data_IF_283145702799
#
_entry.id   IF_283145702799
#
_cell.length_a   1.000
_cell.length_b   1.000
_cell.length_c   1.000
_cell.angle_alpha   90.00
_cell.angle_beta   90.00
_cell.angle_gamma   90.00
#
_symmetry.space_group_name_H-M   'P 1'
#
loop_
_entity.id
_entity.type
_entity.pdbx_description
1 polymer ?
#
# COMPACT_ATOMS: atom_id res chain seq x y z
N UNK A 1 -9.15 13.05 1.46
CA UNK A 1 -10.55 13.82 1.69
C UNK A 1 -10.18 14.76 2.42
N UNK A 2 -9.61 15.06 3.39
CA UNK A 2 -9.81 16.28 4.15
C UNK A 2 -8.73 17.76 3.34
N UNK A 3 -7.59 17.09 2.62
CA UNK A 3 -6.90 18.10 1.85
C UNK A 3 -7.75 18.70 0.51
N UNK A 4 -8.48 17.86 -0.17
CA UNK A 4 -9.56 18.16 -1.17
C UNK A 4 -10.38 18.79 -0.30
N UNK A 5 -11.22 18.29 0.61
CA UNK A 5 -12.54 20.03 1.64
C UNK A 5 -11.83 20.91 1.55
N UNK A 6 -10.10 21.28 1.97
CA UNK A 6 -9.71 22.31 2.43
C UNK A 6 -9.39 22.80 1.07
N UNK A 7 -9.00 22.61 -0.03
CA UNK A 7 -8.85 23.28 -1.18
C UNK A 7 -10.12 24.20 -1.49
N UNK A 8 -11.11 22.75 -1.33
CA UNK A 8 -12.39 23.51 -1.67
C UNK A 8 -12.89 25.10 -0.75
N UNK A 9 -12.56 25.13 0.00
CA UNK A 9 -12.75 25.93 1.03
C UNK A 9 -11.76 27.43 1.12
N UNK A 10 -10.69 26.69 1.12
CA UNK A 10 -9.57 27.83 1.17
C UNK A 10 -9.46 28.99 0.17
N UNK A 11 -10.35 29.06 -1.19
CA UNK A 11 -10.21 30.66 -1.16
C UNK A 11 -11.46 31.17 -0.78
N UNK A 12 -12.31 30.37 -0.11
CA UNK A 12 -13.43 31.63 1.09
C UNK A 12 -12.83 31.86 2.31
N UNK A 13 -11.40 31.40 2.49
CA UNK A 13 -10.96 32.07 4.27
C UNK A 13 -10.92 33.28 4.16
N UNK A 14 -10.45 34.29 3.27
CA UNK A 14 -10.48 35.69 3.23
C UNK A 14 -11.89 36.35 3.71
N UNK A 15 -12.72 35.83 3.68
CA UNK A 15 -14.34 36.18 4.26
C UNK A 15 -14.87 35.20 4.54
N UNK A 16 -15.19 34.89 5.77
CA UNK A 16 -15.72 33.32 6.37
C UNK A 16 -17.15 33.80 6.52
N UNK A 17 -18.03 34.11 5.20
CA UNK A 17 -19.44 33.82 5.30
C UNK A 17 -19.75 32.59 5.13
N UNK A 18 -20.99 32.11 5.88
CA UNK A 18 -21.35 30.68 5.50
C UNK A 18 -21.83 30.25 4.86
N UNK A 19 -22.80 31.48 3.86
CA UNK A 19 -23.59 31.43 2.59
C UNK A 19 -21.66 31.03 1.62
N UNK A 20 -21.13 31.79 1.90
CA UNK A 20 -19.90 31.48 0.82
C UNK A 20 -19.14 29.87 0.74
N UNK A 21 -18.99 29.68 2.42
CA UNK A 21 -18.73 28.25 2.16
C UNK A 21 -19.10 27.27 1.73
N UNK A 22 -20.58 27.13 2.35
CA UNK A 22 -21.53 26.14 1.51
C UNK A 22 -21.64 26.61 0.21
N UNK A 23 -21.88 27.98 -0.74
CA UNK A 23 -21.61 28.04 -1.86
C UNK A 23 -20.49 27.24 -2.52
N UNK A 24 -19.14 27.37 -1.97
CA UNK A 24 -17.58 26.80 -2.79
C UNK A 24 -17.99 25.13 -2.42
N UNK A 25 -18.74 24.98 -1.26
CA UNK A 25 -18.56 23.27 -1.31
C UNK A 25 -19.92 22.53 -1.89
N UNK A 26 -20.88 23.34 -2.55
CA UNK A 26 -22.19 23.35 -3.37
C UNK A 26 -21.43 23.08 -4.57
N UNK A 27 -20.37 24.55 -5.20
CA UNK A 27 -19.33 24.35 -6.25
C UNK A 27 -18.97 23.29 -6.77
N UNK A 28 -17.99 22.83 -5.61
CA UNK A 28 -17.56 21.82 -5.93
C UNK A 28 -18.08 20.18 -5.75
N UNK A 29 -18.92 20.42 -5.16
CA UNK A 29 -19.70 19.15 -5.98
C UNK A 29 -20.60 19.04 -7.03
N UNK A 30 -20.99 20.30 -7.23
CA UNK A 30 -21.33 20.18 -8.21
C UNK A 30 -20.65 20.00 -9.76
N UNK A 31 -19.18 20.71 -9.64
CA UNK A 31 -18.06 20.32 -10.79
C UNK A 31 -17.82 18.92 -10.76
N UNK A 32 -17.90 18.12 -9.19
CA UNK A 32 -17.43 16.92 -9.10
C UNK A 32 -18.11 15.96 -10.41
N UNK A 33 -19.58 16.31 -9.91
CA UNK A 33 -21.02 15.61 -10.44
C UNK A 33 -20.78 15.77 -11.98
N UNK A 34 -20.87 17.04 -12.32
CA UNK A 34 -20.58 17.36 -13.66
C UNK A 34 -19.31 16.84 -14.57
N UNK A 35 -18.77 16.85 -13.85
CA UNK A 35 -17.38 16.06 -14.46
C UNK A 35 -17.81 14.96 -14.34
N UNK A 36 -17.44 14.24 -13.29
CA UNK A 36 -18.41 12.77 -13.65
C UNK A 36 -19.38 12.38 -14.57
N UNK A 37 -20.29 13.11 -14.74
CA UNK A 37 -21.71 12.85 -15.64
C UNK A 37 -20.80 12.99 -17.22
N UNK A 38 -20.27 14.39 -17.39
CA UNK A 38 -19.32 14.46 -18.46
C UNK A 38 -18.21 13.22 -18.80
N UNK A 39 -17.31 13.26 -17.91
CA UNK A 39 -16.32 11.62 -18.17
C UNK A 39 -17.33 10.76 -18.90
N UNK A 40 -18.77 10.11 -18.07
CA UNK A 40 -19.03 9.06 -18.47
C UNK A 40 -19.56 9.03 -19.73
N UNK A 41 -19.66 10.37 -20.61
CA UNK A 41 -20.62 10.08 -21.77
C UNK A 41 -19.59 10.57 -23.05
N UNK A 42 -19.19 11.82 -22.70
CA UNK A 42 -17.93 11.94 -23.58
C UNK A 42 -16.65 11.75 -23.39
N UNK A 43 -15.98 11.44 -22.34
CA UNK A 43 -14.47 10.98 -21.97
C UNK A 43 -14.55 9.34 -22.22
N UNK A 44 -15.60 8.65 -21.99
CA UNK A 44 -15.85 7.01 -22.33
C UNK A 44 -15.75 6.99 -24.56
N UNK A 45 -16.22 7.71 -24.87
CA UNK A 45 -16.26 7.81 -26.41
C UNK A 45 -14.74 8.22 -26.83
N UNK A 46 -14.43 9.56 -26.16
CA UNK A 46 -13.36 10.18 -26.91
C UNK A 46 -11.82 9.29 -26.63
N UNK A 47 -12.15 8.50 -25.42
CA UNK A 47 -10.96 7.42 -24.93
C UNK A 47 -11.28 6.34 -25.90
N UNK A 48 -12.12 5.81 -25.59
CA UNK A 48 -12.60 4.42 -27.08
C UNK A 48 -12.17 4.72 -28.61
N UNK A 49 -12.18 6.03 -28.92
CA UNK A 49 -11.71 6.44 -30.62
C UNK A 49 -10.29 6.77 -30.10
N UNK A 50 -9.84 7.04 -29.12
CA UNK A 50 -8.14 7.67 -28.77
C UNK A 50 -7.38 6.43 -28.49
N UNK A 51 -8.00 4.76 -27.97
CA UNK A 51 -7.33 3.84 -27.23
C UNK A 51 -6.59 2.85 -28.30
N UNK A 52 -6.50 3.31 -29.66
CA UNK A 52 -5.51 2.35 -30.73
C UNK A 52 -3.73 3.15 -30.63
N UNK A 53 -4.07 4.77 -30.01
CA UNK A 53 -2.98 5.48 -30.17
C UNK A 53 -2.84 6.02 -28.95
N UNK A 54 -1.46 5.43 -28.40
CA UNK A 54 -1.00 5.93 -26.88
C UNK A 54 -0.92 7.73 -26.28
N UNK A 55 -0.38 8.70 -27.47
CA UNK A 55 -0.05 9.64 -27.90
C UNK A 55 -1.46 10.48 -27.63
N UNK A 56 -2.88 9.90 -28.64
CA UNK A 56 -3.78 10.59 -28.29
C UNK A 56 -4.55 10.52 -27.17
N UNK A 57 -4.16 9.43 -26.40
CA UNK A 57 -4.79 9.60 -24.64
C UNK A 57 -3.99 10.34 -23.96
N UNK A 58 -3.16 10.20 -24.14
CA UNK A 58 -1.95 11.19 -23.34
C UNK A 58 -2.77 13.12 -23.49
N UNK A 59 -2.60 13.20 -24.85
CA UNK A 59 -3.57 14.46 -25.12
C UNK A 59 -4.46 15.30 -24.65
N UNK A 60 -5.14 13.98 -24.98
CA UNK A 60 -6.89 13.47 -24.50
C UNK A 60 -7.28 13.97 -22.70
N UNK A 61 -6.49 13.05 -22.38
CA UNK A 61 -6.06 13.04 -20.65
C UNK A 61 -5.96 14.67 -19.59
N UNK A 62 -4.48 15.04 -20.84
CA UNK A 62 -4.14 16.67 -20.21
C UNK A 62 -5.19 17.57 -20.76
N UNK A 63 -5.83 17.38 -22.27
CA UNK A 63 -6.81 18.23 -22.45
C UNK A 63 -8.26 18.61 -21.41
N UNK A 64 -8.74 17.09 -20.99
CA UNK A 64 -9.41 17.24 -19.96
C UNK A 64 -9.35 17.58 -18.88
N UNK A 65 -7.92 17.45 -18.14
CA UNK A 65 -7.35 18.34 -17.09
C UNK A 65 -7.57 19.58 -17.05
N UNK A 66 -6.72 20.28 -18.14
CA UNK A 66 -7.54 21.53 -18.23
C UNK A 66 -8.25 22.37 -18.49
N UNK A 67 -9.29 21.63 -19.10
CA UNK A 67 -10.49 21.87 -19.18
C UNK A 67 -11.46 22.20 -18.22
N UNK A 68 -11.58 21.05 -17.28
CA UNK A 68 -12.29 20.65 -15.60
C UNK A 68 -11.24 21.97 -15.06
N UNK A 69 -10.27 21.69 -14.98
CA UNK A 69 -9.53 22.92 -14.23
C UNK A 69 -9.64 24.40 -14.53
N UNK A 70 -9.99 25.07 -15.80
CA UNK A 70 -10.84 26.13 -16.56
C UNK A 70 -11.76 26.22 -15.84
N UNK A 71 -12.70 25.24 -15.78
CA UNK A 71 -14.39 25.25 -15.75
C UNK A 71 -14.03 25.82 -14.01
N UNK A 72 -13.22 25.10 -12.99
CA UNK A 72 -12.91 24.97 -11.59
C UNK A 72 -12.59 26.81 -11.26
N UNK A 73 -12.07 27.28 -11.90
CA UNK A 73 -11.28 28.46 -11.97
C UNK A 73 -12.59 29.34 -12.49
N UNK A 74 -13.03 29.28 -13.16
CA UNK A 74 -14.35 30.32 -13.05
C UNK A 74 -15.92 29.99 -12.50
N UNK A 75 -15.91 28.43 -11.60
CA UNK A 75 -16.55 28.44 -10.67
C UNK A 75 -16.11 29.13 -9.37
N UNK A 76 -14.74 30.04 -9.40
CA UNK A 76 -14.37 30.58 -8.15
C UNK A 76 -13.66 29.07 -7.71
N UNK A 77 -13.36 28.39 -7.47
CA UNK A 77 -12.43 26.89 -7.45
C UNK A 77 -10.91 27.29 -7.65
N UNK A 78 -10.05 26.44 -6.39
CA UNK A 78 -8.83 26.59 -7.02
C UNK A 78 -8.67 25.64 -8.70
N UNK A 79 -7.39 25.77 -9.36
CA UNK A 79 -7.23 24.98 -10.33
C UNK A 79 -6.70 23.75 -10.14
N UNK A 80 -6.10 23.59 -8.61
CA UNK A 80 -5.28 22.61 -8.53
C UNK A 80 -6.78 21.73 -8.07
N UNK A 81 -7.68 22.21 -7.48
CA UNK A 81 -9.13 21.17 -7.23
C UNK A 81 -9.15 20.88 -8.67
N UNK A 82 -9.26 21.10 -9.46
CA UNK A 82 -10.03 21.13 -10.82
C UNK A 82 -9.21 20.06 -10.96
N UNK A 83 -7.98 20.21 -11.59
CA UNK A 83 -6.88 18.93 -11.97
C UNK A 83 -7.48 17.77 -11.22
N UNK A 84 -7.40 17.80 -9.92
CA UNK A 84 -7.62 16.65 -9.30
C UNK A 84 -9.10 15.69 -9.08
N UNK A 85 -10.27 16.77 -9.72
CA UNK A 85 -11.34 16.16 -9.60
C UNK A 85 -11.24 15.53 -11.78
N UNK A 86 -10.67 16.03 -12.25
CA UNK A 86 -9.94 15.81 -13.30
C UNK A 86 -9.93 13.90 -13.52
N UNK A 87 -8.75 14.27 -12.47
CA UNK A 87 -7.95 13.13 -12.64
C UNK A 87 -8.48 11.73 -11.94
N UNK A 88 -9.57 12.00 -10.94
CA UNK A 88 -10.97 11.32 -9.96
C UNK A 88 -11.76 10.89 -11.29
N UNK A 89 -12.09 12.06 -11.73
CA UNK A 89 -13.33 11.24 -13.02
C UNK A 89 -12.73 10.73 -14.25
N UNK A 90 -11.20 10.67 -14.60
CA UNK A 90 -10.48 9.25 -15.03
C UNK A 90 -10.74 8.03 -14.52
N UNK A 91 -10.29 8.07 -13.27
CA UNK A 91 -9.61 6.81 -12.54
C UNK A 91 -10.32 5.92 -12.40
N UNK A 92 -12.43 6.92 -12.51
CA UNK A 92 -13.56 5.72 -11.93
C UNK A 92 -13.88 4.86 -13.29
N UNK A 93 -12.98 5.00 -14.54
CA UNK A 93 -13.54 4.45 -15.66
C UNK A 93 -12.20 3.25 -16.45
N UNK A 94 -13.02 2.28 -16.91
CA UNK A 94 -12.09 1.04 -17.26
C UNK A 94 -10.84 1.53 -17.58
N UNK A 95 -10.65 2.81 -18.93
CA UNK A 95 -9.55 3.08 -19.41
C UNK A 95 -8.45 3.95 -18.53
N UNK A 96 -8.80 4.38 -17.19
CA UNK A 96 -7.92 4.98 -16.61
C UNK A 96 -7.10 4.09 -15.70
N UNK A 97 -6.79 2.74 -16.14
CA UNK A 97 -5.10 1.97 -15.88
C UNK A 97 -4.13 2.92 -17.28
N UNK A 98 -4.73 2.88 -18.42
CA UNK A 98 -4.41 3.47 -19.75
C UNK A 98 -3.56 4.74 -19.57
N UNK A 99 -4.71 5.68 -18.98
CA UNK A 99 -4.00 7.11 -18.99
C UNK A 99 -3.38 7.43 -17.76
N UNK A 100 -3.21 6.50 -16.82
CA UNK A 100 -2.48 6.71 -15.87
C UNK A 100 -1.11 6.29 -16.33
N UNK A 101 -0.85 5.04 -17.32
CA UNK A 101 0.56 4.54 -17.40
C UNK A 101 1.04 5.86 -18.49
N UNK A 102 0.39 6.62 -19.07
CA UNK A 102 1.04 7.60 -19.85
C UNK A 102 1.31 8.78 -19.22
N UNK A 103 0.76 9.25 -18.21
CA UNK A 103 -0.31 10.39 -17.68
C UNK A 103 1.47 10.25 -16.41
N UNK A 104 1.86 9.05 -15.93
CA UNK A 104 2.91 9.27 -15.18
C UNK A 104 4.32 9.42 -15.40
N UNK A 105 4.60 9.63 -17.11
CA UNK A 105 6.14 9.87 -17.38
C UNK A 105 5.80 11.44 -17.10
N UNK A 106 4.64 12.09 -18.24
CA UNK A 106 4.55 13.53 -18.21
C UNK A 106 4.81 14.16 -16.66
N UNK A 107 3.79 13.33 -15.51
CA UNK A 107 3.98 13.78 -14.21
C UNK A 107 5.13 14.16 -13.20
N UNK A 108 5.68 12.91 -13.27
CA UNK A 108 6.88 12.81 -12.97
C UNK A 108 8.25 13.64 -13.25
N UNK A 109 8.12 14.01 -14.63
CA UNK A 109 8.75 15.29 -15.14
C UNK A 109 8.56 16.33 -14.39
N UNK A 110 7.53 16.97 -14.69
CA UNK A 110 6.84 18.04 -13.95
C UNK A 110 6.65 18.33 -12.66
N UNK A 111 6.66 17.15 -12.05
CA UNK A 111 6.88 16.81 -10.33
C UNK A 111 8.19 17.54 -9.86
N UNK A 112 8.99 16.74 -10.91
CA UNK A 112 10.29 17.03 -10.44
C UNK A 112 10.77 18.59 -10.61
N UNK A 113 10.50 19.47 -12.02
CA UNK A 113 10.58 20.52 -12.19
C UNK A 113 9.92 21.61 -11.52
N UNK A 114 8.77 21.24 -10.49
CA UNK A 114 8.16 21.86 -9.70
C UNK A 114 8.78 21.87 -8.26
N UNK A 115 9.43 20.60 -8.22
CA UNK A 115 10.06 20.52 -7.13
C UNK A 115 12.04 21.43 -6.64
N UNK A 116 12.31 21.64 -8.45
CA UNK A 116 13.85 22.50 -8.23
C UNK A 116 13.46 24.14 -8.41
N UNK A 117 12.01 24.06 -9.04
CA UNK A 117 11.65 25.68 -9.26
C UNK A 117 11.36 26.15 -7.71
N UNK A 118 10.54 25.06 -6.79
CA UNK A 118 10.04 25.64 -5.52
C UNK A 118 11.66 25.57 -4.61
N UNK A 119 12.40 24.33 -4.80
CA UNK A 119 13.58 24.82 -4.14
C UNK A 119 14.52 25.78 -4.37
N UNK A 120 14.54 26.30 -5.73
CA UNK A 120 15.15 27.58 -6.18
C UNK A 120 14.64 28.76 -5.23
N UNK A 121 13.59 29.10 -4.80
CA UNK A 121 12.91 29.49 -3.81
C UNK A 121 13.20 29.84 -2.57
N UNK A 122 13.50 28.96 -1.81
CA UNK A 122 13.90 28.64 -1.15
C UNK A 122 15.07 29.56 -0.52
N UNK A 123 15.30 30.69 0.36
CA UNK A 123 16.06 31.57 0.84
C UNK A 123 17.39 30.13 1.71
N UNK A 124 18.65 30.42 2.02
CA UNK A 124 19.13 29.77 2.93
C UNK A 124 18.79 29.43 4.38
N UNK A 125 18.43 29.21 4.68
CA UNK A 125 17.61 28.89 5.93
C UNK A 125 18.16 29.74 7.12
N UNK A 126 18.12 30.36 7.41
CA UNK A 126 18.18 31.05 8.33
C UNK A 126 18.24 30.24 9.82
N UNK A 127 19.29 30.02 10.81
CA UNK A 127 18.93 29.40 12.35
C UNK A 127 17.60 28.98 12.89
N UNK A 128 16.88 30.07 12.66
CA UNK A 128 15.61 30.33 12.78
C UNK A 128 14.97 29.79 12.56
N UNK A 129 14.78 29.83 10.67
CA UNK A 129 13.90 29.00 9.89
C UNK A 129 13.95 27.29 10.13
N UNK A 130 15.39 26.90 10.14
CA UNK A 130 16.03 25.59 10.37
C UNK A 130 15.24 25.09 11.61
N UNK A 131 15.48 25.78 13.43
CA UNK A 131 14.98 25.44 14.33
C UNK A 131 13.48 24.77 13.90
N UNK A 132 12.17 25.94 13.57
CA UNK A 132 10.89 25.63 13.45
C UNK A 132 10.61 24.48 12.31
N UNK A 133 11.31 24.40 11.61
CA UNK A 133 11.26 23.21 10.73
C UNK A 133 11.39 22.16 11.16
N UNK A 134 12.48 21.50 11.72
CA UNK A 134 12.93 20.66 13.07
C UNK A 134 11.90 20.54 14.06
N UNK A 135 11.52 21.46 14.58
CA UNK A 135 9.73 21.64 15.23
C UNK A 135 8.88 20.69 14.54
N UNK A 136 8.70 21.20 13.28
CA UNK A 136 7.68 20.50 12.67
C UNK A 136 7.61 19.10 12.35
N UNK A 137 9.40 18.91 11.76
CA UNK A 137 9.25 17.25 11.20
C UNK A 137 9.28 16.43 12.94
N UNK A 138 9.93 17.05 14.08
CA UNK A 138 9.19 16.32 14.89
C UNK A 138 7.71 15.92 15.27
N UNK A 139 7.62 17.21 15.57
CA UNK A 139 5.52 17.02 15.52
C UNK A 139 5.16 16.23 14.52
N UNK A 140 5.03 16.33 13.57
CA UNK A 140 5.09 15.71 12.07
C UNK A 140 5.31 14.09 12.70
N UNK A 141 5.96 13.78 13.04
CA UNK A 141 6.81 11.96 13.52
C UNK A 141 6.28 11.84 14.67
N UNK A 142 5.61 12.51 15.91
CA UNK A 142 5.47 12.48 16.71
C UNK A 142 3.70 12.37 16.87
N UNK A 143 3.24 12.71 16.11
CA UNK A 143 1.59 12.90 16.05
C UNK A 143 1.32 11.94 15.27
N UNK A 144 1.96 11.41 14.18
CA UNK A 144 1.48 10.08 13.49
C UNK A 144 1.67 8.70 14.26
N UNK A 145 3.04 8.62 14.82
CA UNK A 145 3.28 7.78 16.03
C UNK A 145 2.09 8.13 17.13
N UNK A 146 2.11 9.03 17.33
CA UNK A 146 0.77 8.41 18.70
C UNK A 146 -0.41 8.13 18.14
N UNK A 147 -1.10 8.90 16.97
CA UNK A 147 -2.37 8.38 16.32
C UNK A 147 -2.09 7.11 15.52
N UNK A 148 -1.18 6.79 15.18
CA UNK A 148 -1.28 5.28 13.76
C UNK A 148 -1.24 3.99 15.20
N UNK A 149 0.49 4.36 16.01
CA UNK A 149 0.69 2.85 16.91
C UNK A 149 -0.28 2.31 17.27
N UNK A 150 -1.09 3.19 18.68
CA UNK A 150 -2.47 2.71 19.49
C UNK A 150 -3.07 1.84 18.46
N UNK A 151 -3.63 2.82 17.12
CA UNK A 151 -5.21 1.77 16.33
C UNK A 151 -4.62 0.76 15.87
N UNK A 152 -3.08 0.83 14.87
CA UNK A 152 -2.31 -0.82 14.82
C UNK A 152 -2.69 -1.73 15.64
N UNK A 153 -1.99 -1.08 17.16
CA UNK A 153 -1.72 -2.45 18.36
C UNK A 153 -3.20 -2.86 18.91
N UNK A 154 -4.04 -1.77 18.62
CA UNK A 154 -5.68 -2.28 19.12
C UNK A 154 -5.97 -3.05 17.93
N UNK A 155 -5.90 -3.06 16.47
CA UNK A 155 -6.55 -3.74 15.51
C UNK A 155 -5.83 -5.27 15.16
N UNK A 156 -4.64 -5.28 15.79
CA UNK A 156 -3.61 -6.63 15.45
C UNK A 156 -2.96 -6.50 14.38
N UNK A 157 -3.09 -5.52 13.74
CA UNK A 157 -2.78 -5.09 12.18
C UNK A 157 -1.09 -4.66 12.73
N UNK A 158 0.11 -5.37 12.32
CA UNK A 158 1.23 -4.75 12.17
C UNK A 158 1.33 -3.19 12.67
N UNK A 159 2.17 -3.04 13.01
CA UNK A 159 2.84 -1.45 13.43
C UNK A 159 3.34 -0.77 12.26
N UNK A 160 3.78 -1.85 10.60
CA UNK A 160 4.06 -1.29 9.94
C UNK A 160 3.54 -0.05 8.96
N UNK A 161 2.24 0.33 9.49
CA UNK A 161 1.41 1.41 8.70
C UNK A 161 2.25 2.78 9.03
N UNK A 162 2.40 2.70 10.34
CA UNK A 162 2.61 4.03 11.09
C UNK A 162 3.42 5.24 10.88
N UNK A 163 4.32 4.46 10.97
CA UNK A 163 6.04 5.52 10.67
C UNK A 163 6.16 5.73 8.94
N UNK A 164 5.51 4.53 8.14
CA UNK A 164 5.85 4.91 6.43
C UNK A 164 4.72 6.47 6.39
N UNK A 165 3.98 6.25 7.17
CA UNK A 165 2.73 7.55 6.72
C UNK A 165 3.37 9.24 7.11
N UNK A 166 4.55 8.80 8.02
CA UNK A 166 4.97 10.25 8.74
C UNK A 166 5.63 10.94 7.71
N UNK A 167 5.29 10.85 6.25
CA UNK A 167 6.31 12.06 5.44
C UNK A 167 5.08 12.94 4.78
N UNK A 168 5.58 14.19 5.39
CA UNK A 168 4.74 15.55 4.65
C UNK A 168 4.72 15.25 3.00
N UNK A 169 3.24 15.08 2.90
CA UNK A 169 2.51 14.81 1.00
C UNK A 169 3.16 15.97 0.40
N UNK A 170 3.70 15.60 -0.73
CA UNK A 170 3.33 16.07 -2.19
C UNK A 170 2.64 17.19 -2.31
N UNK A 171 1.12 16.95 -1.83
CA UNK A 171 -0.22 17.37 -1.83
C UNK A 171 -0.22 18.92 -1.13
N UNK A 172 1.12 18.93 0.03
CA UNK A 172 0.89 19.65 1.26
C UNK A 172 1.28 21.11 0.54
N UNK A 173 2.64 20.77 -0.73
CA UNK A 173 2.83 22.33 -1.43
C UNK A 173 2.27 23.17 -2.41
N UNK A 174 1.20 22.25 -2.36
CA UNK A 174 -0.33 22.81 -3.27
C UNK A 174 -0.90 23.34 -2.76
N UNK A 175 -0.92 22.91 -1.79
CA UNK A 175 -1.57 23.90 -0.37
C UNK A 175 -0.76 24.94 0.34
N UNK A 176 0.24 24.82 0.12
CA UNK A 176 1.33 25.81 0.52
C UNK A 176 1.35 27.03 -0.77
N UNK A 177 1.31 26.83 -1.93
CA UNK A 177 1.33 27.37 -2.69
C UNK A 177 -0.01 28.55 -2.75
N UNK A 178 -0.85 28.12 -3.22
CA UNK A 178 -2.42 28.56 -3.00
C UNK A 178 -2.54 29.22 -1.78
N UNK A 179 -2.08 28.88 -0.40
CA UNK A 179 -2.37 29.95 0.78
C UNK A 179 -1.22 31.00 0.57
N UNK A 180 0.07 30.75 -0.07
CA UNK A 180 0.30 31.80 -0.64
C UNK A 180 -0.12 32.82 -1.24
N UNK A 181 -0.54 32.05 -2.28
CA UNK A 181 -1.24 32.86 -3.70
C UNK A 181 -2.12 33.79 -3.22
N UNK A 182 -3.07 33.20 -2.30
CA UNK A 182 -4.37 34.06 -1.73
C UNK A 182 -3.78 34.97 -0.05
N UNK A 183 -2.57 35.25 -0.13
CA UNK A 183 -2.21 35.99 1.33
C UNK A 183 -1.96 35.13 2.24
N UNK A 184 -2.48 34.04 2.41
CA UNK A 184 -2.82 32.98 3.69
C UNK A 184 -1.74 32.76 4.75
N UNK A 185 -0.86 32.46 3.53
CA UNK A 185 0.73 32.09 4.02
C UNK A 185 2.20 33.28 4.04
N UNK A 186 2.50 33.70 4.82
CA UNK A 186 3.61 34.64 4.98
C UNK A 186 5.02 33.76 3.92
N UNK A 187 5.50 34.79 3.42
CA UNK A 187 6.80 33.92 3.20
C UNK A 187 7.92 33.05 3.55
N UNK A 188 8.24 34.40 5.16
CA UNK A 188 8.76 33.07 5.84
C UNK A 188 8.01 31.42 6.66
N UNK A 189 6.73 31.69 6.96
CA UNK A 189 6.00 30.64 6.96
C UNK A 189 6.10 29.21 5.67
N UNK A 190 5.85 30.00 4.71
CA UNK A 190 6.20 29.33 3.25
C UNK A 190 7.59 28.64 3.70
N UNK A 191 8.40 29.70 4.07
CA UNK A 191 10.42 29.28 3.63
C UNK A 191 10.44 27.90 5.01
N UNK A 192 9.87 28.07 5.96
CA UNK A 192 9.69 26.97 7.38
C UNK A 192 9.15 26.04 6.80
N UNK A 193 8.15 25.58 5.93
CA UNK A 193 7.32 24.46 5.59
C UNK A 193 8.26 23.61 4.11
N UNK A 194 8.27 24.27 3.42
CA UNK A 194 9.69 23.48 2.73
C UNK A 194 10.97 23.59 2.88
N UNK A 195 11.23 24.01 4.09
CA UNK A 195 12.59 23.20 4.88
C UNK A 195 12.36 21.97 5.53
N UNK A 196 11.01 22.09 6.27
CA UNK A 196 10.51 21.18 6.93
C UNK A 196 10.40 19.65 6.13
N UNK A 197 9.55 19.92 4.74
CA UNK A 197 9.49 18.53 3.69
C UNK A 197 10.67 18.56 3.44
N UNK A 198 11.69 19.25 2.81
CA UNK A 198 13.04 18.53 2.15
C UNK A 198 13.81 17.54 3.35
N UNK A 199 13.40 18.29 4.45
CA UNK A 199 14.21 17.70 5.64
C UNK A 199 13.39 15.97 5.38
N UNK A 200 12.18 16.34 6.08
CA UNK A 200 11.43 15.17 6.07
C UNK A 200 11.55 14.04 5.07
N UNK A 201 11.51 14.71 3.67
CA UNK A 201 11.63 13.68 2.35
C UNK A 201 13.17 13.04 2.55
N UNK A 202 14.03 13.88 3.05
CA UNK A 202 15.61 13.26 3.03
C UNK A 202 15.54 11.91 4.15
N UNK A 203 14.97 12.54 5.23
CA UNK A 203 15.08 11.61 6.40
C UNK A 203 13.82 9.94 6.40
N UNK A 204 12.83 10.51 5.43
CA UNK A 204 11.75 8.96 5.44
C UNK A 204 12.21 7.90 4.72
N UNK A 205 13.31 8.21 3.83
CA UNK A 205 13.55 6.59 3.46
C UNK A 205 14.40 5.96 4.32
N UNK A 206 15.36 6.64 5.23
CA UNK A 206 16.10 6.00 6.42
C UNK A 206 14.87 5.14 7.33
N UNK A 207 14.00 5.78 7.09
CA UNK A 207 13.44 5.48 8.43
C UNK A 207 12.12 4.32 7.99
N UNK A 208 11.68 4.56 6.72
CA UNK A 208 11.05 3.45 6.20
C UNK A 208 11.92 2.02 5.90
N UNK A 209 13.47 2.45 5.79
CA UNK A 209 14.20 1.52 5.94
C UNK A 209 14.33 0.62 7.13
N UNK A 210 14.65 1.61 8.32
CA UNK A 210 14.74 1.08 9.39
C UNK A 210 13.78 1.19 10.40
N UNK A 211 12.20 0.55 9.62
CA UNK A 211 10.88 0.75 10.14
C UNK A 211 11.20 -0.62 11.26
N UNK A 212 11.47 -1.59 10.88
CA UNK A 212 11.37 -2.38 11.96
C UNK A 212 12.28 -2.87 12.66
N UNK A 213 13.52 -2.27 12.64
CA UNK A 213 13.96 -1.66 14.05
C UNK A 213 13.70 -0.54 14.88
N UNK A 214 12.96 0.54 14.45
CA UNK A 214 12.16 0.86 15.31
C UNK A 214 10.94 0.53 15.92
N UNK A 215 10.38 -0.04 15.17
CA UNK A 215 8.60 -0.52 15.78
C UNK A 215 8.96 -1.69 16.91
N UNK A 216 10.38 -2.69 16.74
CA UNK A 216 10.91 -3.55 17.62
C UNK A 216 10.85 -2.82 18.57
N UNK A 217 11.82 -1.64 19.15
CA UNK A 217 12.28 -0.64 20.05
C UNK A 217 10.96 -0.21 20.76
N UNK A 218 10.03 0.33 19.71
CA UNK A 218 9.23 1.52 20.40
C UNK A 218 7.84 0.38 20.56
N UNK A 219 7.70 -0.93 20.54
CA UNK A 219 6.54 -1.88 20.80
C UNK A 219 7.28 -2.60 21.85
N UNK A 220 8.61 -3.18 22.55
CA UNK A 220 8.98 -3.66 23.68
C UNK A 220 8.02 -2.86 25.33
N UNK A 221 8.00 -1.10 25.27
CA UNK A 221 6.56 -1.26 26.48
C UNK A 221 5.24 -1.88 26.03
N UNK A 222 4.78 -1.58 25.20
CA UNK A 222 3.27 -2.36 24.64
C UNK A 222 3.22 -3.84 24.58
N UNK A 223 4.05 -4.73 24.19
CA UNK A 223 4.57 -5.73 24.71
C UNK A 223 4.13 -6.83 25.96
N UNK A 224 4.93 -5.56 26.64
CA UNK A 224 4.80 -6.37 28.27
C UNK A 224 3.55 -5.81 29.20
N UNK A 225 2.79 -4.43 28.27
CA UNK A 225 1.33 -4.76 28.34
C UNK A 225 0.31 -5.49 28.19
N UNK A 226 0.43 -5.98 26.84
CA UNK A 226 -0.22 -7.14 26.00
C UNK A 226 -0.21 -8.43 26.96
N UNK A 227 1.28 -8.91 27.17
CA UNK A 227 1.37 -10.09 28.27
C UNK A 227 0.98 -10.17 29.58
N UNK A 228 0.59 -8.86 30.02
CA UNK A 228 0.10 -8.77 31.45
C UNK A 228 -1.53 -9.22 31.10
N UNK A 229 -2.07 -8.76 29.79
CA UNK A 229 -3.87 -8.52 29.26
C UNK A 229 -4.12 -10.16 28.99
N UNK A 230 -3.13 -10.91 28.23
CA UNK A 230 -3.33 -12.22 27.52
C UNK A 230 -3.12 -12.97 29.06
N UNK A 231 -1.99 -12.98 30.05
CA UNK A 231 -2.32 -13.24 31.23
C UNK A 231 -3.19 -13.37 32.42
N UNK A 232 -4.26 -12.04 31.78
CA UNK A 232 -5.52 -11.86 32.90
C UNK A 232 -7.01 -12.36 32.25
N UNK A 233 -6.24 -12.85 30.80
CA UNK A 233 -7.79 -13.63 29.69
C UNK A 233 -7.53 -14.97 29.88
N UNK A 234 -8.24 -15.59 30.31
CA UNK A 234 -8.93 -16.71 29.92
C UNK A 234 -7.54 -18.19 29.79
N UNK A 235 -7.78 -19.25 29.95
CA UNK A 235 -7.23 -20.23 29.76
C UNK A 235 -6.57 -20.57 28.21
N UNK A 236 -5.14 -20.85 27.99
CA UNK A 236 -4.99 -21.42 26.58
C UNK A 236 -5.24 -22.25 25.89
N UNK A 237 -6.17 -21.60 24.75
CA UNK A 237 -6.62 -22.66 23.60
C UNK A 237 -6.02 -23.67 24.01
N UNK A 238 -6.39 -25.03 23.77
CA UNK A 238 -5.70 -25.75 24.17
C UNK A 238 -5.00 -26.58 23.08
N UNK A 239 -3.64 -27.07 23.28
CA UNK A 239 -2.85 -27.73 22.45
C UNK A 239 -3.40 -28.52 21.24
N UNK A 240 -3.59 -27.91 20.31
CA UNK A 240 -4.62 -28.81 19.17
C UNK A 240 -3.61 -29.64 18.44
N UNK A 241 -3.93 -30.98 18.37
CA UNK A 241 -3.01 -31.88 17.94
C UNK A 241 -3.42 -31.66 16.46
N UNK A 242 -2.19 -31.84 15.74
CA UNK A 242 -1.94 -31.65 14.25
C UNK A 242 -1.82 -30.45 13.71
N UNK A 243 -0.40 -29.82 13.89
CA UNK A 243 0.15 -28.47 12.53
C UNK A 243 0.40 -29.29 11.85
N UNK A 244 0.46 -30.02 10.98
CA UNK A 244 0.88 -31.51 10.09
C UNK A 244 1.17 -30.95 8.19
N UNK A 245 0.54 -29.76 8.23
CA UNK A 245 0.52 -28.94 6.83
C UNK A 245 0.62 -27.55 6.96
N UNK A 246 1.32 -26.67 6.86
CA UNK A 246 1.64 -25.34 7.33
C UNK A 246 1.88 -24.92 5.68
N UNK A 247 0.65 -24.11 5.52
CA UNK A 247 0.76 -23.37 3.86
C UNK A 247 1.08 -21.93 4.40
N UNK A 248 2.19 -21.28 4.00
CA UNK A 248 2.51 -20.47 3.93
C UNK A 248 1.97 -18.91 2.89
N UNK A 249 1.48 -18.33 3.02
CA UNK A 249 0.88 -17.56 2.31
C UNK A 249 -0.71 -17.72 1.78
N UNK A 250 -1.78 -17.03 1.40
CA UNK A 250 -2.97 -17.42 1.09
C UNK A 250 -2.88 -16.58 -0.59
N UNK A 251 -2.05 -17.24 -1.85
CA UNK A 251 -2.54 -16.38 -3.00
C UNK A 251 -2.79 -17.71 -3.76
N UNK A 252 -2.73 -17.20 -5.05
CA UNK A 252 -3.53 -17.68 -6.04
C UNK A 252 -3.50 -19.43 -5.94
N UNK A 253 -1.86 -20.20 -5.88
CA UNK A 253 -1.90 -21.19 -5.83
C UNK A 253 -2.56 -22.34 -4.05
N UNK A 254 -2.22 -20.97 -3.18
CA UNK A 254 -3.01 -22.09 -1.86
C UNK A 254 -4.27 -21.79 -2.07
N UNK A 255 -5.33 -20.86 -2.38
CA UNK A 255 -6.58 -21.05 -2.79
C UNK A 255 -6.74 -22.25 -3.66
N UNK A 256 -5.80 -22.73 -5.04
CA UNK A 256 -6.10 -23.79 -5.55
C UNK A 256 -6.04 -24.83 -5.20
N UNK A 257 -5.13 -25.10 -4.19
CA UNK A 257 -5.05 -25.94 -3.24
C UNK A 257 -5.86 -26.20 -2.32
N UNK A 258 -6.70 -25.39 -0.98
CA UNK A 258 -7.81 -24.96 -0.36
C UNK A 258 -8.54 -25.65 -1.00
N UNK A 259 -9.40 -25.17 -1.86
CA UNK A 259 -10.36 -25.85 -3.48
C UNK A 259 -10.38 -27.22 -3.41
N UNK A 260 -9.12 -27.69 -4.07
CA UNK A 260 -9.01 -29.34 -4.43
C UNK A 260 -9.08 -30.00 -3.13
N UNK A 261 -8.59 -29.35 -1.87
CA UNK A 261 -8.68 -30.41 -0.71
C UNK A 261 -10.09 -30.28 -0.44
N UNK A 262 -11.23 -29.25 -0.79
CA UNK A 262 -12.46 -29.43 -0.76
C UNK A 262 -13.35 -30.02 -1.21
N UNK A 263 -12.56 -30.54 -2.66
CA UNK A 263 -13.37 -30.98 -3.47
C UNK A 263 -12.99 -32.68 -3.49
N UNK A 264 -11.51 -33.09 -3.16
CA UNK A 264 -11.06 -34.30 -2.92
C UNK A 264 -10.36 -34.81 -1.99
N UNK A 265 -10.49 -34.44 -1.06
CA UNK A 265 -9.46 -34.41 0.34
C UNK A 265 -9.95 -33.83 1.30
N UNK A 266 -11.28 -34.10 2.09
CA UNK A 266 -11.53 -33.18 2.87
C UNK A 266 -11.35 -33.76 4.18
N UNK A 267 -11.01 -34.59 4.23
CA UNK A 267 -10.19 -35.24 5.46
C UNK A 267 -8.81 -34.57 5.85
N UNK A 268 -8.46 -33.71 4.90
CA UNK A 268 -7.36 -32.80 5.04
C UNK A 268 -7.29 -31.33 5.97
N UNK A 269 -8.63 -30.79 6.18
CA UNK A 269 -8.90 -30.11 6.50
C UNK A 269 -8.19 -29.18 7.72
N UNK A 270 -8.51 -30.33 8.64
CA UNK A 270 -8.59 -30.10 10.10
C UNK A 270 -6.72 -30.08 10.14
N UNK A 271 -5.99 -30.75 9.07
CA UNK A 271 -4.18 -30.58 9.36
C UNK A 271 -4.28 -29.40 8.47
N UNK A 272 -4.47 -28.52 7.98
CA UNK A 272 -3.91 -27.66 7.19
C UNK A 272 -4.07 -26.16 7.93
N UNK A 273 -3.04 -25.37 8.32
CA UNK A 273 -2.85 -24.42 8.87
C UNK A 273 -2.55 -23.46 8.00
N UNK A 274 -3.36 -22.50 7.28
CA UNK A 274 -2.68 -21.23 6.61
C UNK A 274 -2.45 -20.11 7.46
N UNK A 275 -1.15 -19.48 7.18
CA UNK A 275 -0.22 -18.75 7.49
C UNK A 275 -0.42 -17.37 6.36
N UNK A 276 -1.08 -16.46 7.23
CA UNK A 276 -0.80 -15.13 6.38
C UNK A 276 -0.93 -13.68 7.30
N UNK A 277 0.06 -12.72 6.43
CA UNK A 277 -0.46 -11.34 7.32
C UNK A 277 -1.81 -10.50 6.77
N UNK A 278 -2.66 -10.68 5.91
CA UNK A 278 -3.99 -10.24 5.64
C UNK A 278 -4.93 -10.88 6.64
N UNK A 279 -5.20 -10.22 7.68
CA UNK A 279 -6.54 -10.83 8.65
C UNK A 279 -7.70 -10.91 8.15
N UNK A 280 -7.98 -10.10 6.74
CA UNK A 280 -9.33 -10.34 6.05
C UNK A 280 -9.69 -11.51 5.60
N UNK A 281 -8.24 -11.86 4.57
CA UNK A 281 -8.51 -13.37 3.93
C UNK A 281 -8.40 -14.35 5.24
N UNK A 282 -8.15 -14.43 6.16
CA UNK A 282 -8.37 -15.20 7.26
C UNK A 282 -9.70 -15.61 7.51
N UNK A 283 -10.19 -14.83 7.63
CA UNK A 283 -12.03 -14.79 8.21
C UNK A 283 -12.70 -15.92 7.07
N UNK A 284 -11.96 -15.71 6.01
CA UNK A 284 -13.25 -16.21 5.11
C UNK A 284 -12.11 -17.76 4.74
N UNK A 285 -10.97 -17.88 5.10
CA UNK A 285 -10.17 -19.57 4.99
C UNK A 285 -10.74 -20.36 6.05
N UNK A 286 -11.41 -19.18 7.43
CA UNK A 286 -11.40 -20.33 8.84
C UNK A 286 -13.57 -20.71 8.79
N UNK A 287 -13.85 -19.45 7.71
CA UNK A 287 -15.33 -19.97 7.51
C UNK A 287 -15.26 -21.09 6.85
N UNK A 288 -13.96 -21.38 5.65
CA UNK A 288 -14.31 -22.52 4.80
C UNK A 288 -13.92 -24.03 6.09
N UNK A 289 -13.82 -23.84 7.27
CA UNK A 289 -13.29 -25.03 8.32
C UNK A 289 -11.75 -25.59 8.21
N UNK A 290 -10.78 -24.51 7.36
CA UNK A 290 -9.59 -24.25 7.86
C UNK A 290 -8.81 -23.52 8.77
N UNK A 291 -7.65 -24.27 9.58
CA UNK A 291 -6.68 -23.65 10.51
C UNK A 291 -6.06 -22.00 10.09
N UNK A 292 -6.47 -21.02 10.52
CA UNK A 292 -5.45 -19.75 10.28
C UNK A 292 -4.88 -19.35 10.94
N UNK A 293 -3.70 -18.69 10.55
CA UNK A 293 -2.92 -18.13 11.97
C UNK A 293 -2.33 -17.01 10.90
N UNK A 294 -2.06 -15.89 12.14
CA UNK A 294 -1.50 -14.88 11.80
C UNK A 294 -0.12 -14.69 11.54
N UNK A 295 1.09 -14.80 10.24
CA UNK A 295 2.15 -14.54 10.26
C UNK A 295 2.31 -13.82 8.97
N UNK A 296 3.59 -13.24 9.51
CA UNK A 296 4.54 -12.29 8.40
C UNK A 296 5.52 -13.07 8.22
N UNK A 297 5.70 -13.60 6.76
CA UNK A 297 7.02 -14.31 6.60
C UNK A 297 8.05 -13.65 6.60
N UNK A 298 8.19 -12.24 6.18
CA UNK A 298 9.41 -11.54 6.67
C UNK A 298 9.75 -11.46 7.97
N UNK A 299 8.72 -11.62 8.91
CA UNK A 299 9.67 -11.65 10.15
C UNK A 299 9.60 -12.81 10.86
N UNK A 300 11.12 -13.26 11.36
CA UNK A 300 11.31 -14.70 12.06
C UNK A 300 11.01 -15.08 13.34
N UNK A 301 10.73 -13.80 14.02
CA UNK A 301 10.07 -13.87 15.56
C UNK A 301 8.51 -14.50 15.09
N UNK A 302 8.02 -13.83 13.99
CA UNK A 302 6.25 -13.98 13.62
C UNK A 302 6.37 -15.66 13.27
N UNK A 303 7.38 -16.47 12.62
CA UNK A 303 7.28 -17.56 12.41
C UNK A 303 7.64 -18.87 13.30
N UNK A 304 8.43 -18.15 14.04
CA UNK A 304 9.37 -18.92 15.71
C UNK A 304 7.95 -19.21 16.66
N UNK A 305 6.82 -18.32 16.66
CA UNK A 305 5.51 -18.32 17.32
C UNK A 305 4.60 -19.18 16.99
N UNK A 306 4.94 -19.92 15.42
CA UNK A 306 3.95 -21.02 15.06
C UNK A 306 3.86 -21.97 15.25
N UNK A 307 5.17 -22.14 15.91
CA UNK A 307 5.16 -23.91 15.97
C UNK A 307 5.38 -24.54 15.10
N UNK A 308 6.19 -24.12 13.87
CA UNK A 308 6.63 -25.09 13.09
C UNK A 308 7.56 -26.32 13.23
N UNK A 309 8.05 -26.42 14.08
CA UNK A 309 8.57 -28.04 14.38
C UNK A 309 7.89 -29.13 14.79
N UNK A 310 6.45 -28.99 14.78
CA UNK A 310 5.58 -29.85 14.76
C UNK A 310 5.68 -30.13 13.21
N UNK A 311 5.12 -29.63 12.37
CA UNK A 311 5.00 -29.40 10.77
C UNK A 311 5.49 -30.72 10.49
N UNK A 312 4.68 -31.72 9.86
CA UNK A 312 5.44 -32.70 8.43
C UNK A 312 5.73 -32.18 7.26
N UNK A 313 4.64 -30.63 6.45
CA UNK A 313 5.04 -30.28 5.68
C UNK A 313 4.68 -28.82 5.64
N UNK A 314 6.02 -28.20 5.00
CA UNK A 314 5.83 -26.63 4.87
C UNK A 314 5.31 -26.31 3.59
N UNK A 315 4.22 -25.80 3.00
CA UNK A 315 4.41 -25.47 1.48
C UNK A 315 4.31 -23.75 1.63
N UNK A 316 5.23 -23.16 0.52
CA UNK A 316 5.33 -21.58 0.64
C UNK A 316 4.55 -21.71 -0.88
N UNK A 317 3.53 -20.91 -0.96
CA UNK A 317 2.97 -21.04 -2.12
C UNK A 317 2.95 -19.34 -2.75
N UNK A 318 4.28 -18.81 -2.35
CA UNK A 318 4.54 -17.17 -2.67
C UNK A 318 5.51 -17.46 -3.49
N UNK A 319 5.91 -16.90 -4.58
CA UNK A 319 7.72 -16.64 -5.35
C UNK A 319 7.94 -15.28 -4.93
N UNK A 320 9.54 -15.25 -5.31
CA UNK A 320 10.02 -13.86 -5.00
C UNK A 320 9.77 -12.38 -5.43
N UNK A 321 8.91 -12.76 -6.98
CA UNK A 321 8.06 -11.61 -7.19
C UNK A 321 7.07 -10.89 -6.57
N UNK A 322 6.44 -11.44 -5.14
CA UNK A 322 5.12 -11.01 -4.53
C UNK A 322 5.63 -11.28 -3.18
N UNK A 323 6.58 -11.98 -2.54
CA UNK A 323 7.19 -11.70 -1.47
C UNK A 323 7.92 -10.44 -1.36
N UNK A 324 7.35 -9.61 0.04
CA UNK A 324 8.06 -8.60 0.26
C UNK A 324 8.78 -9.02 2.11
N UNK A 325 10.26 -8.04 1.64
CA UNK A 325 10.86 -7.76 2.86
C UNK A 325 11.93 -9.09 3.52
N UNK A 326 11.36 -10.20 2.75
CA UNK A 326 12.22 -11.62 2.66
C UNK A 326 12.22 -12.01 1.21
N UNK A 327 13.44 -13.29 0.85
CA UNK A 327 13.82 -13.95 0.09
C UNK A 327 13.04 -15.00 -0.06
N UNK A 328 12.51 -15.93 -0.94
CA UNK A 328 12.07 -17.28 -0.73
C UNK A 328 13.82 -17.94 -0.29
N UNK A 329 14.52 -17.87 -1.05
CA UNK A 329 15.85 -18.22 -0.61
C UNK A 329 16.05 -17.83 1.22
N UNK A 330 16.00 -17.03 1.42
CA UNK A 330 16.01 -16.50 3.35
C UNK A 330 15.03 -17.46 4.09
N UNK A 331 13.73 -17.75 3.53
CA UNK A 331 12.77 -18.26 3.89
C UNK A 331 13.13 -19.36 3.94
N UNK A 332 13.39 -20.05 2.60
CA UNK A 332 14.08 -21.65 2.99
C UNK A 332 14.92 -21.86 4.21
N UNK A 333 15.57 -21.13 4.01
CA UNK A 333 16.85 -21.64 5.04
C UNK A 333 16.54 -21.29 6.72
N UNK A 334 15.45 -20.54 7.01
CA UNK A 334 14.43 -19.88 7.79
C UNK A 334 13.94 -20.93 8.61
N UNK A 335 12.89 -22.01 7.33
CA UNK A 335 11.90 -22.62 7.72
C UNK A 335 12.77 -24.08 7.71
N UNK A 336 14.09 -23.72 7.62
CA UNK A 336 14.67 -25.39 8.10
C UNK A 336 15.51 -25.60 9.32
N UNK A 337 15.73 -24.32 9.72
CA UNK A 337 15.77 -23.79 11.00
C UNK A 337 15.16 -24.27 11.69
N UNK A 338 13.66 -23.93 11.57
CA UNK A 338 12.41 -23.81 12.86
C UNK A 338 12.06 -25.26 12.37
N UNK A 339 11.63 -26.01 11.10
CA UNK A 339 10.94 -27.13 10.93
C UNK A 339 12.08 -28.24 10.15
N UNK A 340 13.43 -28.72 10.56
CA UNK A 340 14.43 -29.79 10.82
C UNK A 340 13.56 -30.65 9.65
N UNK A 341 12.68 -31.50 10.68
CA UNK A 341 11.98 -32.75 9.92
C UNK A 341 11.07 -32.50 9.24
N UNK A 342 10.67 -31.53 8.60
CA UNK A 342 9.35 -31.11 7.42
C UNK A 342 9.90 -30.88 5.89
N UNK A 343 9.47 -32.18 5.63
CA UNK A 343 9.33 -31.93 3.91
C UNK A 343 8.89 -30.19 3.73
N UNK A 344 9.86 -29.39 3.01
CA UNK A 344 9.45 -27.95 2.48
C UNK A 344 9.67 -27.96 0.95
N UNK A 345 8.64 -27.64 0.59
CA UNK A 345 7.94 -27.43 -0.40
C UNK A 345 7.75 -25.82 -1.02
N UNK A 346 8.91 -25.53 -2.13
CA UNK A 346 8.96 -24.06 -2.23
C UNK A 346 7.87 -23.61 -3.57
N UNK A 347 7.31 -22.47 -3.60
CA UNK A 347 6.57 -22.05 -5.59
C UNK A 347 8.29 -21.13 -5.75
N UNK A 348 8.73 -21.74 -6.61
CA UNK A 348 9.57 -20.88 -7.78
C UNK A 348 8.90 -20.45 -9.23
N UNK A 349 9.35 -19.37 -10.25
CA UNK A 349 8.81 -18.39 -10.69
C UNK A 349 9.79 -19.59 -12.27
N UNK A 350 11.47 -19.48 -12.39
CA UNK A 350 11.92 -20.04 -13.41
C UNK A 350 12.30 -21.52 -12.91
N UNK A 351 13.15 -21.99 -13.89
CA UNK A 351 13.34 -23.30 -13.43
C UNK A 351 14.79 -23.30 -12.71
N UNK A 352 15.93 -22.15 -12.98
CA UNK A 352 17.08 -21.86 -12.50
C UNK A 352 16.71 -21.12 -11.32
N UNK A 353 15.36 -20.63 -10.60
CA UNK A 353 15.55 -20.51 -9.36
C UNK A 353 15.00 -21.43 -8.54
N UNK A 354 14.37 -23.18 -9.15
CA UNK A 354 13.77 -24.22 -8.59
C UNK A 354 15.68 -25.31 -8.35
N UNK A 355 16.74 -24.64 -8.93
CA UNK A 355 17.95 -25.32 -8.73
C UNK A 355 18.42 -24.55 -7.10
N UNK A 356 18.60 -23.41 -7.19
CA UNK A 356 18.86 -22.37 -6.12
C UNK A 356 17.99 -22.41 -4.77
N UNK A 357 16.44 -22.72 -5.18
CA UNK A 357 15.95 -23.57 -3.70
C UNK A 357 16.25 -24.71 -3.12
N UNK A 358 16.47 -25.76 -4.40
CA UNK A 358 16.48 -27.13 -3.81
C UNK A 358 18.04 -26.85 -3.34
N UNK A 359 18.87 -26.19 -3.35
CA UNK A 359 20.49 -25.74 -2.77
C UNK A 359 20.50 -25.28 -1.51
N UNK A 360 19.08 -24.26 -1.43
CA UNK A 360 19.49 -23.39 -0.19
C UNK A 360 18.76 -24.35 0.76
N UNK A 361 18.26 -26.06 0.80
CA UNK A 361 17.39 -26.75 1.84
C UNK A 361 16.03 -26.95 1.41
N UNK A 362 15.86 -26.58 0.30
CA UNK A 362 13.91 -27.07 0.03
C UNK A 362 14.20 -28.66 -0.65
N UNK A 363 13.06 -29.42 -0.10
CA UNK A 363 12.89 -30.98 -0.69
C UNK A 363 12.44 -31.28 -2.23
N UNK A 364 11.06 -29.80 -1.95
CA UNK A 364 10.54 -29.69 -3.70
C UNK A 364 10.61 -28.72 -4.00
N UNK A 365 10.56 -28.10 -5.36
CA UNK A 365 10.51 -26.82 -5.66
C UNK A 365 9.25 -27.09 -6.86
N UNK A 366 7.84 -26.13 -6.52
CA UNK A 366 6.95 -26.41 -8.08
C UNK A 366 7.40 -25.19 -9.06
N UNK A 367 7.38 -25.33 -10.08
CA UNK A 367 7.20 -24.28 -11.17
C UNK A 367 6.12 -24.21 -11.77
N UNK A 368 5.22 -23.09 -11.37
CA UNK A 368 4.19 -23.45 -12.01
C UNK A 368 3.66 -22.95 -13.66
N UNK A 369 4.63 -22.60 -13.79
CA UNK A 369 4.46 -22.28 -15.34
C UNK A 369 4.94 -23.84 -16.27
N UNK A 370 5.68 -24.73 -15.62
CA UNK A 370 6.18 -25.78 -16.42
C UNK A 370 5.18 -26.92 -15.85
N UNK A 371 4.65 -26.90 -14.62
CA UNK A 371 3.47 -27.77 -14.42
C UNK A 371 2.34 -27.49 -15.47
N UNK A 372 1.61 -25.99 -15.89
CA UNK A 372 1.08 -25.64 -16.27
C UNK A 372 0.97 -25.82 -18.18
N UNK A 373 2.22 -25.91 -18.21
CA UNK A 373 2.72 -26.35 -20.01
C UNK A 373 2.69 -28.32 -19.88
N UNK A 374 3.58 -28.63 -19.07
CA UNK A 374 2.98 -30.54 -19.09
C UNK A 374 1.52 -30.61 -19.20
N UNK A 375 0.48 -29.93 -18.41
CA UNK A 375 -0.70 -30.26 -18.21
C UNK A 375 -1.47 -29.91 -19.39
N UNK A 376 -0.76 -28.62 -20.35
CA UNK A 376 -1.59 -28.47 -21.64
C UNK A 376 -1.27 -29.38 -22.87
N UNK A 377 0.17 -29.77 -22.51
CA UNK A 377 1.01 -30.92 -23.38
C UNK A 377 -0.25 -32.50 -23.78
N UNK A 378 -0.27 -32.61 -22.26
CA UNK A 378 -1.15 -33.77 -21.89
C UNK A 378 -2.51 -33.74 -22.64
N UNK A 379 -3.24 -32.53 -22.47
CA UNK A 379 -4.53 -32.28 -22.95
C UNK A 379 -4.36 -32.16 -25.15
N UNK A 380 -3.36 -31.50 -25.43
CA UNK A 380 -2.73 -31.45 -26.86
C UNK A 380 -2.93 -33.04 -27.72
N UNK A 381 -2.35 -33.89 -26.73
CA UNK A 381 -1.92 -35.27 -27.06
C UNK A 381 -3.26 -36.48 -27.14
N UNK A 382 -4.69 -35.81 -26.49
CA UNK A 382 -5.53 -36.43 -26.19
C UNK A 382 -6.28 -35.89 -27.07
N UNK A 383 -6.23 -34.94 -27.89
CA UNK A 383 -6.56 -34.63 -28.96
C UNK A 383 -6.66 -34.63 -30.65
N UNK A 384 -5.57 -35.93 -30.52
CA UNK A 384 -5.22 -37.05 -31.76
C UNK A 384 -5.90 -38.43 -31.31
#
# INVERSE_FOLDING_TARGET
>A
VWAILFMAVQPSIADPGVVRIAGSIAGGAVLVGVAFLASRYALARLFEASARRPELVLISSVAWCFIVSGIAERLGLSREMGALIAGLSISAYPYGSDVISKVTGVRDFFVTLFFVALGMKVPVPSATILGHAVLIVAFVFASRFIAVVPTTYLLRDGLYAGLVTAQISEFSLVILKLGADYGHVSDRASAVVLTAMILTSLVSPYVIGANDRIARIMLRPFERLARRRERAGGPAPDAHPAREIVLLGHFRIAQAVLDRVEQLAPHLKGRITLVDYDATRGRAVMARGFHWEYGDLANPDALEHLGMEQARIVVTTISDTFLKGISTRRLVATLRRLAPQATIVMTGEEKTDAEDLLRAGADHVLVPGEITGERILTLLEKEK
#
